data_IF_924087943810
#
_entry.id   IF_924087943810
#
_cell.length_a   1.000
_cell.length_b   1.000
_cell.length_c   1.000
_cell.angle_alpha   90.00
_cell.angle_beta   90.00
_cell.angle_gamma   90.00
#
_symmetry.space_group_name_H-M   'P 1'
#
loop_
_entity.id
_entity.type
_entity.pdbx_description
1 polymer ?
#
# COMPACT_ATOMS: atom_id res chain seq x y z
N UNK A 1 -3.82 -26.12 8.27
CA UNK A 1 -5.22 -25.40 9.08
C UNK A 1 -5.87 -25.00 7.80
N UNK A 2 -7.28 -25.15 7.77
CA UNK A 2 -8.33 -24.89 6.72
C UNK A 2 -7.80 -23.57 5.98
N UNK A 3 -8.10 -22.69 5.04
CA UNK A 3 -7.97 -21.64 4.40
C UNK A 3 -9.50 -20.89 4.56
N UNK A 4 -9.53 -19.53 4.96
CA UNK A 4 -10.69 -19.17 5.00
C UNK A 4 -10.61 -17.70 3.98
N UNK A 5 -11.46 -17.95 3.05
CA UNK A 5 -11.22 -16.80 1.91
C UNK A 5 -12.38 -15.38 2.18
N UNK A 6 -11.23 -14.37 2.39
CA UNK A 6 -11.90 -13.31 2.43
C UNK A 6 -13.33 -13.10 2.13
N UNK A 7 -14.30 -12.19 2.35
CA UNK A 7 -15.35 -11.80 1.55
C UNK A 7 -15.33 -10.74 0.88
N UNK A 8 -15.56 -10.40 -0.25
CA UNK A 8 -16.45 -9.73 -0.84
C UNK A 8 -16.53 -7.73 -0.01
N UNK A 9 -17.33 -8.68 1.00
CA UNK A 9 -17.16 -6.82 1.48
C UNK A 9 -15.90 -6.70 2.64
N UNK A 10 -15.32 -7.89 2.65
CA UNK A 10 -14.08 -7.77 3.34
C UNK A 10 -13.25 -7.22 2.38
N UNK A 11 -12.67 -7.32 1.34
CA UNK A 11 -12.17 -7.11 0.29
C UNK A 11 -12.29 -5.51 0.33
N UNK A 12 -14.00 -4.98 0.08
CA UNK A 12 -14.32 -3.50 -0.45
C UNK A 12 -13.87 -3.17 0.98
N UNK A 13 -13.94 -3.54 2.25
CA UNK A 13 -13.43 -2.43 3.13
C UNK A 13 -11.83 -2.53 3.55
N UNK A 14 -11.19 -3.28 3.17
CA UNK A 14 -9.77 -4.06 3.21
C UNK A 14 -9.02 -2.07 2.37
N UNK A 15 -10.01 -2.29 0.52
CA UNK A 15 -9.27 -0.89 -0.45
C UNK A 15 -10.17 0.38 -0.16
N UNK A 16 -11.69 0.20 1.01
CA UNK A 16 -11.81 1.90 1.54
C UNK A 16 -10.73 2.62 2.58
N UNK A 17 -9.81 0.85 3.71
CA UNK A 17 -8.91 1.81 4.03
C UNK A 17 -7.91 2.77 3.66
N UNK A 18 -7.83 4.22 4.27
CA UNK A 18 -6.98 5.01 3.96
C UNK A 18 -5.21 4.57 3.98
N UNK A 19 -5.08 4.47 2.94
CA UNK A 19 -4.06 3.87 3.04
C UNK A 19 -2.39 4.67 3.44
N UNK A 20 -2.63 6.07 3.40
CA UNK A 20 -2.05 7.11 4.19
C UNK A 20 -2.06 7.05 5.42
N UNK A 21 -3.48 6.88 5.97
CA UNK A 21 -3.47 6.67 7.36
C UNK A 21 -3.01 5.26 8.01
N UNK A 22 -2.82 4.37 7.64
CA UNK A 22 -2.54 3.25 7.45
C UNK A 22 -1.08 2.75 7.65
N UNK A 23 -0.53 3.34 7.03
CA UNK A 23 1.03 3.68 6.62
C UNK A 23 1.68 4.89 7.98
N UNK A 24 0.96 5.72 7.84
CA UNK A 24 1.63 6.63 9.21
C UNK A 24 1.63 6.09 10.22
N UNK A 25 0.04 5.34 10.70
CA UNK A 25 0.45 4.33 12.07
C UNK A 25 1.04 3.29 12.62
N UNK A 26 2.04 2.72 11.35
CA UNK A 26 2.86 1.44 11.41
C UNK A 26 4.45 2.27 11.39
N UNK A 27 4.43 3.89 11.61
CA UNK A 27 5.28 4.63 11.47
C UNK A 27 6.13 4.75 9.94
N UNK A 28 5.43 4.41 8.98
CA UNK A 28 6.10 4.60 7.99
C UNK A 28 6.04 6.26 7.40
N UNK A 29 7.10 6.26 6.69
CA UNK A 29 7.74 8.16 6.67
C UNK A 29 6.88 8.72 5.62
N UNK A 30 5.66 9.00 5.21
CA UNK A 30 4.96 10.01 4.11
C UNK A 30 5.46 11.67 4.41
N UNK A 31 6.29 12.04 2.99
CA UNK A 31 6.13 13.47 2.66
C UNK A 31 5.24 13.85 1.47
N UNK A 32 3.85 15.21 2.09
CA UNK A 32 3.29 15.45 1.50
C UNK A 32 3.58 16.10 0.08
N UNK A 33 3.44 15.43 -0.96
CA UNK A 33 3.72 16.28 -2.46
C UNK A 33 2.27 16.83 -2.80
N UNK A 34 1.84 17.75 -3.01
CA UNK A 34 0.61 18.48 -3.45
C UNK A 34 -0.19 17.85 -2.86
N UNK A 35 -1.10 17.23 -4.13
CA UNK A 35 -2.40 16.96 -3.41
C UNK A 35 -2.40 15.36 -2.81
N UNK A 36 -0.97 14.27 -2.90
CA UNK A 36 -0.83 13.39 -2.64
C UNK A 36 0.36 13.12 -1.78
N UNK A 37 0.70 11.95 -1.28
CA UNK A 37 1.84 11.58 -0.44
C UNK A 37 2.90 10.51 -1.12
N UNK A 38 4.11 10.63 -0.95
CA UNK A 38 5.17 9.94 -1.23
C UNK A 38 5.32 9.29 0.14
N UNK A 39 5.73 8.14 -0.16
CA UNK A 39 6.12 7.36 0.69
C UNK A 39 7.76 6.95 0.33
N UNK A 40 8.34 6.99 1.13
CA UNK A 40 9.44 6.92 2.03
C UNK A 40 10.19 5.73 2.59
N UNK A 41 11.23 4.93 1.52
CA UNK A 41 11.05 3.46 2.43
C UNK A 41 12.58 3.15 2.47
N UNK A 42 13.43 2.31 2.86
CA UNK A 42 14.91 2.25 3.01
C UNK A 42 14.76 0.18 2.54
N UNK A 43 15.74 0.07 1.94
CA UNK A 43 15.79 -1.12 1.67
C UNK A 43 17.64 -1.09 1.56
N UNK A 44 17.87 -3.00 0.96
CA UNK A 44 19.10 -3.11 0.85
C UNK A 44 20.03 -2.26 -0.04
N UNK A 45 19.27 -1.80 -0.95
CA UNK A 45 19.68 -0.91 -2.14
C UNK A 45 20.04 0.55 -1.85
N UNK A 46 19.10 1.05 -0.42
CA UNK A 46 19.22 2.46 -0.13
C UNK A 46 17.89 2.79 -0.11
N UNK A 47 17.50 4.58 0.17
CA UNK A 47 16.36 5.05 0.38
C UNK A 47 15.65 5.05 -1.36
N UNK A 48 14.10 5.03 -1.17
CA UNK A 48 13.44 4.62 -1.86
C UNK A 48 12.16 5.90 -1.44
N UNK A 49 11.76 6.15 -3.03
CA UNK A 49 10.82 7.48 -3.10
C UNK A 49 9.67 7.66 -4.15
N UNK A 50 10.28 6.33 -5.05
CA UNK A 50 9.30 6.19 -6.07
C UNK A 50 7.99 5.70 -5.95
N UNK A 51 7.20 5.35 -4.91
CA UNK A 51 5.94 5.55 -5.01
C UNK A 51 4.82 6.53 -4.20
N UNK A 52 3.74 7.01 -5.13
CA UNK A 52 3.40 7.87 -4.71
C UNK A 52 1.34 7.19 -4.00
N UNK A 53 0.74 8.35 -3.30
CA UNK A 53 -0.34 7.29 -2.63
C UNK A 53 -1.59 8.42 -2.90
N UNK A 54 -2.57 8.02 -3.03
CA UNK A 54 -3.77 8.96 -2.78
C UNK A 54 -4.74 8.38 -2.04
N UNK A 55 -5.27 8.45 -0.76
CA UNK A 55 -6.33 7.74 -0.09
C UNK A 55 -5.74 6.07 -0.10
N UNK A 56 -6.79 5.66 -0.53
CA UNK A 56 -6.59 3.94 -0.76
C UNK A 56 -5.75 3.56 -1.84
N UNK A 57 -5.31 4.35 -2.78
CA UNK A 57 -4.68 3.72 -3.97
C UNK A 57 -3.50 4.37 -3.69
N UNK A 58 -1.86 3.47 -4.66
CA UNK A 58 -0.59 3.77 -5.07
C UNK A 58 0.10 3.17 -6.33
N UNK A 59 0.65 4.06 -6.37
CA UNK A 59 1.34 4.08 -7.74
C UNK A 59 3.05 3.90 -7.50
N UNK A 60 3.58 3.25 -7.97
CA UNK A 60 5.72 3.02 -8.05
C UNK A 60 5.77 3.46 -9.46
N UNK A 61 6.40 4.64 -9.77
CA UNK A 61 6.85 5.33 -10.78
C UNK A 61 8.08 4.45 -11.18
N UNK A 62 8.99 3.40 -10.46
CA UNK A 62 10.06 2.85 -10.89
C UNK A 62 9.72 1.37 -11.78
N UNK A 63 8.53 0.72 -10.86
CA UNK A 63 7.99 -0.24 -11.73
C UNK A 63 6.60 0.08 -12.64
N UNK A 64 6.28 1.15 -13.19
CA UNK A 64 5.05 1.34 -13.48
C UNK A 64 3.90 0.38 -12.85
N UNK A 65 3.81 0.11 -11.94
CA UNK A 65 2.96 -0.01 -10.94
C UNK A 65 1.71 0.07 -10.13
N UNK A 66 1.01 -0.04 -10.20
CA UNK A 66 -0.09 0.28 -8.97
C UNK A 66 -1.59 -0.27 -8.78
N UNK A 67 -2.41 0.23 -8.06
CA UNK A 67 -3.41 -0.43 -7.22
C UNK A 67 -3.79 0.03 -5.83
N UNK A 68 -5.02 -0.56 -5.32
CA UNK A 68 -5.32 -0.43 -3.94
C UNK A 68 -4.61 -0.98 -3.15
N UNK A 69 -5.17 -1.08 -1.79
CA UNK A 69 -4.45 -1.17 -0.36
C UNK A 69 -4.15 -2.47 -0.40
N UNK A 70 -5.21 -3.52 -1.14
CA UNK A 70 -4.70 -4.68 -0.83
C UNK A 70 -3.58 -5.18 -1.83
N UNK A 71 -3.25 -4.86 -2.61
CA UNK A 71 -2.60 -4.77 -3.81
C UNK A 71 -0.95 -4.05 -3.15
N UNK A 72 -1.40 -3.05 -2.42
CA UNK A 72 0.31 -3.01 -2.11
C UNK A 72 0.54 -3.81 -0.87
N UNK A 73 -0.48 -4.06 -0.07
CA UNK A 73 -0.07 -5.06 1.18
C UNK A 73 0.35 -6.55 0.47
N UNK A 74 0.07 -7.15 -0.52
CA UNK A 74 0.60 -7.93 -1.40
C UNK A 74 2.12 -7.91 -1.50
N UNK A 75 2.28 -6.74 -2.71
CA UNK A 75 3.28 -6.21 -3.03
C UNK A 75 4.55 -6.16 -2.29
N UNK A 76 4.20 -5.03 -1.19
CA UNK A 76 5.04 -4.59 -0.14
C UNK A 76 5.22 -5.37 1.22
N UNK A 77 4.24 -5.58 2.03
CA UNK A 77 4.33 -6.45 2.82
C UNK A 77 3.91 -7.92 2.56
N UNK A 78 3.35 -9.01 1.93
CA UNK A 78 4.10 -10.17 1.72
C UNK A 78 3.02 -10.78 1.97
N UNK A 79 1.77 -10.20 2.19
CA UNK A 79 0.66 -10.37 2.78
C UNK A 79 -0.58 -11.49 1.63
N UNK A 80 -0.56 -12.17 1.35
CA UNK A 80 -0.94 -13.46 0.41
C UNK A 80 -2.92 -13.56 0.96
N UNK A 81 -3.38 -12.32 0.41
CA UNK A 81 -4.45 -12.00 -0.45
C UNK A 81 -4.92 -13.16 -1.71
N UNK A 82 -5.63 -14.35 -1.67
CA UNK A 82 -6.17 -14.67 -2.83
C UNK A 82 -6.95 -13.92 -3.10
N UNK A 83 -7.05 -13.07 -4.06
CA UNK A 83 -8.55 -11.72 -4.77
C UNK A 83 -9.17 -12.98 -5.85
#
# INVERSE_FOLDING_TARGET
MPYIPFTDEQKILANSVDLEEFLRMRGEKLERVGREHKLIYYDSSGKHDSITLRGSTWFDHKNQVGGGAIKFMQEFYGMDFQT
#
